data_IF_172613015182
#
_entry.id   IF_172613015182
#
_cell.length_a   1.000
_cell.length_b   1.000
_cell.length_c   1.000
_cell.angle_alpha   90.00
_cell.angle_beta   90.00
_cell.angle_gamma   90.00
#
_symmetry.space_group_name_H-M   'P 1'
#
loop_
_entity.id
_entity.type
_entity.pdbx_description
1 polymer ?
#
# COMPACT_ATOMS: atom_id res chain seq x y z
N UNK A 1 -24.08 5.30 -0.35
CA UNK A 1 -23.79 5.39 -1.98
C UNK A 1 -22.25 5.05 -1.70
N UNK A 2 -21.94 3.85 -2.13
CA UNK A 2 -20.63 3.52 -2.24
C UNK A 2 -19.87 4.23 -3.40
N UNK A 3 -19.37 5.27 -3.57
CA UNK A 3 -17.96 5.91 -4.54
C UNK A 3 -17.13 4.39 -4.37
N UNK A 4 -16.96 4.27 -5.93
CA UNK A 4 -16.51 3.29 -6.37
C UNK A 4 -15.24 4.66 -6.18
N UNK A 5 -13.72 4.02 -5.79
CA UNK A 5 -12.34 4.37 -5.94
C UNK A 5 -12.09 4.62 -7.10
N UNK A 6 -11.89 5.81 -7.15
CA UNK A 6 -11.76 6.64 -8.96
C UNK A 6 -10.54 5.84 -9.60
N UNK A 7 -10.10 5.11 -10.68
CA UNK A 7 -9.24 4.30 -11.48
C UNK A 7 -7.89 5.12 -10.78
N UNK A 8 -7.14 4.16 -10.58
CA UNK A 8 -5.61 4.72 -10.40
C UNK A 8 -5.14 5.46 -11.45
N UNK A 9 -4.43 6.67 -10.98
CA UNK A 9 -4.04 7.35 -12.57
C UNK A 9 -2.83 6.40 -12.94
N UNK A 10 -2.76 6.05 -14.32
CA UNK A 10 -1.76 4.74 -15.20
C UNK A 10 -0.49 4.85 -14.75
N UNK A 11 0.31 6.24 -14.30
CA UNK A 11 1.48 7.13 -14.03
C UNK A 11 1.87 6.53 -12.49
N UNK A 12 1.15 5.36 -11.80
CA UNK A 12 1.75 5.33 -10.15
C UNK A 12 2.06 4.01 -10.42
N UNK A 13 3.12 3.35 -9.67
CA UNK A 13 3.27 2.32 -8.76
C UNK A 13 1.97 1.74 -8.14
N UNK A 14 1.87 0.99 -7.55
CA UNK A 14 0.76 0.62 -6.49
C UNK A 14 0.87 -0.48 -5.72
N UNK A 15 1.58 -0.63 -4.38
CA UNK A 15 1.97 -1.27 -3.55
C UNK A 15 1.21 -1.35 -2.92
N UNK A 16 0.57 -3.04 -1.84
CA UNK A 16 -0.39 -3.30 -1.02
C UNK A 16 0.68 -3.11 0.52
N UNK A 17 0.13 -2.89 1.15
CA UNK A 17 0.79 -2.83 2.70
C UNK A 17 -0.06 -3.30 3.47
N UNK A 18 0.53 -4.64 3.57
CA UNK A 18 0.25 -5.88 4.40
C UNK A 18 0.98 -6.39 5.65
N UNK A 19 0.06 -7.07 6.51
CA UNK A 19 1.09 -8.03 7.57
C UNK A 19 1.94 -8.87 6.85
N UNK A 20 2.85 -8.64 6.45
CA UNK A 20 4.33 -10.10 5.60
C UNK A 20 5.84 -9.20 6.08
N UNK A 21 6.31 -10.33 6.51
CA UNK A 21 7.72 -9.92 6.52
C UNK A 21 8.30 -9.92 5.53
N UNK A 22 9.67 -8.54 5.53
CA UNK A 22 10.07 -7.93 4.49
C UNK A 22 8.99 -6.96 3.42
N UNK A 23 8.59 -6.51 4.03
CA UNK A 23 7.45 -5.24 4.01
C UNK A 23 8.06 -3.81 3.57
N UNK A 24 9.26 -3.45 4.65
CA UNK A 24 10.01 -2.81 4.40
C UNK A 24 10.95 -2.64 2.92
N UNK A 25 11.44 -3.67 2.58
CA UNK A 25 12.31 -4.17 1.94
C UNK A 25 11.49 -4.04 0.14
N UNK A 26 10.39 -4.68 0.04
CA UNK A 26 9.15 -4.34 -1.27
C UNK A 26 9.13 -2.72 -1.32
N UNK A 27 8.72 -2.12 -0.06
CA UNK A 27 8.36 -0.81 -0.15
C UNK A 27 9.26 -0.05 -0.90
N UNK A 28 10.64 -0.18 -0.12
CA UNK A 28 11.64 0.20 -0.49
C UNK A 28 12.00 0.23 -2.17
N UNK A 29 11.52 -1.41 -2.62
CA UNK A 29 11.87 -1.41 -3.97
C UNK A 29 11.17 -0.86 -5.00
N UNK A 30 9.51 -0.72 -4.61
CA UNK A 30 8.53 -0.07 -4.77
C UNK A 30 9.09 1.46 -5.38
N UNK A 31 8.80 2.36 -4.18
CA UNK A 31 9.99 3.67 -4.29
C UNK A 31 10.95 3.97 -5.47
N UNK A 32 11.88 3.11 -5.26
CA UNK A 32 13.29 3.32 -6.34
C UNK A 32 12.75 2.88 -7.31
N UNK A 33 11.76 1.64 -7.83
CA UNK A 33 11.36 1.62 -9.68
C UNK A 33 10.16 3.05 -9.75
N UNK A 34 9.34 3.68 -8.57
CA UNK A 34 8.43 4.78 -9.08
C UNK A 34 9.58 6.19 -9.42
N UNK A 35 10.41 5.90 -8.62
CA UNK A 35 11.72 6.86 -8.91
C UNK A 35 12.43 6.67 -10.27
N UNK A 36 12.91 5.48 -10.80
CA UNK A 36 13.41 5.44 -11.75
C UNK A 36 12.90 5.32 -12.95
N UNK A 37 11.40 5.70 -13.23
CA UNK A 37 10.49 5.71 -14.03
C UNK A 37 9.48 6.96 -13.82
N UNK A 38 10.22 7.94 -12.80
CA UNK A 38 9.39 9.34 -13.08
C UNK A 38 8.07 9.31 -12.65
N UNK A 39 7.49 8.00 -11.82
CA UNK A 39 6.01 7.73 -11.23
C UNK A 39 5.89 7.89 -9.73
N UNK A 40 4.63 7.96 -9.92
CA UNK A 40 4.14 8.38 -8.37
C UNK A 40 4.33 6.89 -7.85
N UNK A 41 4.47 7.18 -6.29
CA UNK A 41 4.35 5.37 -5.46
C UNK A 41 2.65 5.40 -4.89
N UNK A 42 1.69 4.40 -4.96
CA UNK A 42 0.42 4.37 -4.09
C UNK A 42 0.47 3.29 -3.21
N UNK A 43 0.32 3.73 -2.00
CA UNK A 43 -0.17 2.57 -0.52
C UNK A 43 -0.99 2.44 -0.94
N UNK A 44 -1.24 1.10 -0.63
CA UNK A 44 -2.95 0.92 -0.34
C UNK A 44 -2.71 -0.46 0.57
N UNK A 45 -3.86 -0.05 1.56
CA UNK A 45 -4.34 -0.98 2.49
C UNK A 45 -4.90 -2.35 1.95
N UNK A 46 -4.68 -3.43 2.93
CA UNK A 46 -5.32 -4.60 3.10
C UNK A 46 -6.94 -4.10 3.33
N UNK A 47 -7.88 -4.43 2.63
CA UNK A 47 -9.55 -4.45 3.88
C UNK A 47 -9.24 -4.99 5.61
N UNK A 48 -9.31 -4.29 6.15
CA UNK A 48 -9.55 -4.97 7.43
C UNK A 48 -10.74 -4.85 8.19
N UNK A 49 -11.54 -6.19 8.91
CA UNK A 49 -12.80 -5.82 8.99
C UNK A 49 -13.05 -4.91 9.95
N UNK A 50 -13.81 -4.00 10.20
CA UNK A 50 -14.77 -2.75 11.06
C UNK A 50 -14.17 -3.13 11.98
N UNK A 51 -15.05 -4.28 12.30
CA UNK A 51 -14.83 -4.97 14.09
C UNK A 51 -13.83 -5.10 14.48
N UNK A 52 -12.14 -5.55 14.08
CA UNK A 52 -11.06 -5.93 14.55
C UNK A 52 -10.59 -4.78 14.67
N UNK A 53 -10.79 -3.98 15.91
CA UNK A 53 -9.91 -2.85 16.40
C UNK A 53 -8.20 -3.47 16.28
N UNK A 54 -8.14 -4.52 16.44
CA UNK A 54 -6.57 -4.58 16.53
C UNK A 54 -5.84 -4.62 15.74
N UNK A 55 -6.87 -5.61 14.74
CA UNK A 55 -6.11 -5.58 12.92
C UNK A 55 -5.86 -4.04 12.24
N UNK A 56 -7.17 -2.99 12.61
CA UNK A 56 -6.82 -2.04 12.52
C UNK A 56 -6.12 -0.95 12.65
N UNK A 57 -5.53 -0.86 14.01
CA UNK A 57 -4.50 -0.42 14.70
C UNK A 57 -3.04 -1.14 13.95
N UNK A 58 -2.94 -2.06 13.82
CA UNK A 58 -2.02 -2.66 13.10
C UNK A 58 -1.57 -2.00 11.44
N UNK A 59 -2.61 -1.99 10.82
CA UNK A 59 -2.82 -1.34 9.34
C UNK A 59 -2.34 -0.21 9.28
N UNK A 60 -2.65 0.83 10.04
CA UNK A 60 -2.59 2.11 10.13
C UNK A 60 -0.73 2.33 10.74
N UNK A 61 -0.41 1.46 11.33
CA UNK A 61 1.26 1.29 12.21
C UNK A 61 1.94 0.96 10.51
N UNK A 62 1.43 0.28 10.05
CA UNK A 62 2.31 -0.58 8.97
C UNK A 62 1.94 0.34 7.89
N UNK A 63 1.32 1.00 7.67
CA UNK A 63 0.74 2.30 6.72
C UNK A 63 2.16 3.13 6.75
N UNK A 64 2.31 3.45 8.48
CA UNK A 64 3.02 4.67 8.50
C UNK A 64 4.45 4.16 8.85
N UNK A 65 5.29 2.99 8.49
CA UNK A 65 6.10 2.23 8.44
C UNK A 65 6.20 2.11 6.54
N UNK A 66 5.63 1.98 6.15
CA UNK A 66 5.40 1.87 4.69
C UNK A 66 5.70 3.21 4.37
N UNK A 67 5.20 4.10 4.74
CA UNK A 67 5.47 5.70 4.57
C UNK A 67 6.90 6.22 4.54
N UNK A 68 6.88 5.68 5.50
CA UNK A 68 8.17 6.42 5.97
C UNK A 68 9.79 5.70 5.51
N UNK A 69 9.14 4.45 5.17
CA UNK A 69 10.25 3.69 4.25
C UNK A 69 10.18 4.20 3.07
N UNK A 70 8.98 4.77 2.10
CA UNK A 70 9.07 5.18 1.13
C UNK A 70 9.85 6.29 0.85
N UNK A 71 9.67 7.26 1.57
CA UNK A 71 9.95 8.62 1.90
C UNK A 71 11.55 8.47 1.63
N UNK A 72 12.56 7.75 2.80
CA UNK A 72 13.76 7.82 2.89
C UNK A 72 14.09 6.85 1.79
N UNK A 73 13.60 5.92 0.89
CA UNK A 73 14.47 5.04 -0.05
C UNK A 73 14.50 5.82 -1.14
N UNK A 74 13.23 6.80 -1.43
CA UNK A 74 13.42 7.36 -2.52
C UNK A 74 12.76 9.39 -2.32
N UNK A 75 13.50 9.87 -2.20
CA UNK A 75 13.26 11.16 -1.95
C UNK A 75 12.89 11.96 -3.32
N UNK A 76 11.46 12.73 -2.99
CA UNK A 76 11.30 13.61 -3.71
C UNK A 76 10.43 12.27 -5.03
N UNK A 77 10.25 11.35 -4.52
CA UNK A 77 8.66 10.27 -5.35
C UNK A 77 7.15 11.20 -4.58
N UNK A 78 6.24 10.99 -5.69
CA UNK A 78 5.36 11.64 -4.97
C UNK A 78 4.70 10.01 -4.56
N UNK A 79 4.67 9.67 -2.88
CA UNK A 79 3.73 9.02 -2.52
C UNK A 79 2.20 9.37 -2.17
N UNK A 80 1.69 8.75 -2.12
CA UNK A 80 -0.33 8.70 -2.39
C UNK A 80 -0.75 7.38 -1.44
N UNK A 81 -1.72 7.64 -0.47
CA UNK A 81 -1.94 6.52 0.41
C UNK A 81 -3.99 6.12 -0.70
N UNK A 82 -4.16 5.27 -1.43
CA UNK A 82 -4.89 4.55 -2.16
C UNK A 82 -6.10 4.37 -0.85
N UNK A 83 -7.62 4.06 -1.68
CA UNK A 83 -8.49 3.15 -0.88
C UNK A 83 -7.98 2.03 -0.80
N UNK A 84 -8.60 1.43 0.74
CA UNK A 84 -7.81 -0.33 0.88
C UNK A 84 -9.01 -0.71 -0.53
N UNK A 85 -8.00 -2.41 -0.62
CA UNK A 85 -8.69 -2.94 -1.63
C UNK A 85 -9.10 -4.10 -1.07
N UNK A 86 -10.20 -4.97 -1.31
CA UNK A 86 -10.15 -5.79 -0.75
C UNK A 86 -9.53 -7.25 -1.57
N UNK A 87 -8.19 -7.61 -1.22
CA UNK A 87 -7.55 -8.81 -1.98
C UNK A 87 -7.98 -9.87 -2.42
N UNK A 88 -8.66 -10.70 -3.19
CA UNK A 88 -9.14 -12.03 -3.44
C UNK A 88 -8.59 -12.57 -2.14
N UNK A 89 -9.80 -13.26 -1.36
CA UNK A 89 -9.01 -14.17 -0.43
C UNK A 89 -8.17 -15.47 -0.88
N UNK A 90 -7.07 -16.12 -0.47
CA UNK A 90 -6.30 -17.35 -1.48
C UNK A 90 -8.05 -18.31 -1.55
N UNK A 91 -8.25 -18.83 -2.32
CA UNK A 91 -9.12 -19.97 -2.52
C UNK A 91 -8.22 -21.44 -1.62
N UNK A 92 -9.28 -21.34 -1.01
CA UNK A 92 -8.61 -22.74 -0.32
C UNK A 92 -9.08 -23.97 -1.68
N UNK A 93 -8.08 -24.53 -1.71
CA UNK A 93 -8.73 -25.90 -2.16
C UNK A 93 -9.32 -26.41 -0.99
N UNK A 94 -10.36 -26.78 -1.65
CA UNK A 94 -11.36 -27.54 -0.64
C UNK A 94 -10.87 -29.60 -1.12
#
# INVERSE_FOLDING_TARGET
MAHAPAPPPPDTVRLVVDDVAGLADLVREAALRALGSDRALELVESAVPTCDHAARARAIRRMDEALDVARRAAPGVQVRVGAPIELPSPRHPS
#
